data_IF_998462103618
#
_entry.id   IF_998462103618
#
_cell.length_a   1.000
_cell.length_b   1.000
_cell.length_c   1.000
_cell.angle_alpha   90.00
_cell.angle_beta   90.00
_cell.angle_gamma   90.00
#
_symmetry.space_group_name_H-M   'P 1'
#
loop_
_entity.id
_entity.type
_entity.pdbx_description
1 polymer ?
#
# COMPACT_ATOMS: atom_id res chain seq x y z
N UNK A 1 3.07 0.28 -4.28
CA UNK A 1 3.35 1.69 -3.50
C UNK A 1 2.55 1.60 -2.11
N UNK A 2 3.04 2.35 -1.02
CA UNK A 2 2.64 2.22 -0.47
C UNK A 2 1.33 3.01 0.48
N UNK A 3 -0.01 2.82 0.70
CA UNK A 3 -0.70 3.64 1.34
C UNK A 3 -1.40 3.67 2.66
N UNK A 4 -1.33 4.47 2.73
CA UNK A 4 -1.80 4.76 4.40
C UNK A 4 -3.52 4.96 4.65
N UNK A 5 -4.37 3.87 5.48
CA UNK A 5 -5.38 4.02 5.39
C UNK A 5 -5.81 4.24 6.38
N UNK A 6 -6.64 5.52 6.64
CA UNK A 6 -7.07 5.80 8.23
C UNK A 6 -8.38 5.18 8.09
N UNK A 7 -9.24 4.48 9.48
CA UNK A 7 -10.40 4.44 9.76
C UNK A 7 -10.66 5.16 10.30
N UNK A 8 -12.21 4.99 10.98
CA UNK A 8 -13.07 5.36 12.04
C UNK A 8 -14.09 4.41 12.42
N UNK A 9 -13.73 3.45 13.78
CA UNK A 9 -14.54 2.24 13.73
C UNK A 9 -15.63 3.33 14.86
N UNK A 10 -16.81 2.47 14.76
CA UNK A 10 -18.04 2.94 15.26
C UNK A 10 -18.73 1.61 16.17
N UNK A 11 -18.66 1.22 17.50
CA UNK A 11 -19.36 0.19 18.03
C UNK A 11 -18.58 -1.05 19.02
N UNK A 12 -19.43 -1.76 19.19
CA UNK A 12 -19.28 -2.97 20.32
C UNK A 12 -18.63 -3.94 19.54
N UNK A 13 -17.20 -4.47 19.52
CA UNK A 13 -16.85 -5.83 19.64
C UNK A 13 -16.90 -7.05 20.38
N UNK A 14 -17.85 -7.73 19.91
CA UNK A 14 -17.78 -9.24 20.48
C UNK A 14 -17.08 -10.63 19.77
N UNK A 15 -16.44 -10.10 18.71
CA UNK A 15 -15.75 -11.51 18.03
C UNK A 15 -14.00 -10.50 17.13
N UNK A 16 -13.56 -11.56 16.87
CA UNK A 16 -12.17 -11.56 16.73
C UNK A 16 -12.64 -10.88 14.85
N UNK A 17 -12.13 -9.63 14.56
CA UNK A 17 -12.02 -9.26 13.16
C UNK A 17 -10.83 -8.86 12.17
N UNK A 18 -10.53 -9.65 11.36
CA UNK A 18 -9.68 -9.50 10.39
C UNK A 18 -9.90 -8.12 9.80
N UNK A 19 -8.40 -7.34 9.44
CA UNK A 19 -8.61 -6.78 8.15
C UNK A 19 -7.96 -7.16 6.78
N UNK A 20 -8.32 -6.04 5.94
CA UNK A 20 -7.44 -7.55 4.64
C UNK A 20 -7.94 -6.31 3.82
N UNK A 21 -6.84 -5.95 2.47
CA UNK A 21 -7.30 -5.67 1.48
C UNK A 21 -7.44 -6.26 0.04
N UNK A 22 -8.42 -6.64 -0.86
CA UNK A 22 -8.57 -7.73 -2.00
C UNK A 22 -8.30 -6.87 -3.04
N UNK A 23 -7.40 -7.23 -4.21
CA UNK A 23 -7.33 -7.09 -5.27
C UNK A 23 -8.95 -7.48 -6.53
N UNK A 24 -9.45 -6.29 -6.61
CA UNK A 24 -11.35 -6.39 -7.27
C UNK A 24 -11.04 -7.68 -9.03
N UNK A 25 -9.92 -7.44 -9.58
CA UNK A 25 -9.53 -8.30 -10.62
C UNK A 25 -9.07 -9.54 -10.02
N UNK A 26 -7.71 -9.68 -9.98
CA UNK A 26 -7.50 -11.38 -8.84
C UNK A 26 -7.63 -11.85 -8.09
N UNK A 27 -8.79 -11.43 -7.50
CA UNK A 27 -8.70 -11.47 -5.71
C UNK A 27 -8.42 -12.22 -4.70
N UNK A 28 -6.70 -11.87 -5.37
CA UNK A 28 -5.59 -11.29 -4.35
C UNK A 28 -5.94 -11.12 -3.01
N UNK A 29 -5.35 -11.43 -2.13
CA UNK A 29 -5.74 -11.04 -0.28
C UNK A 29 -4.57 -10.86 0.29
N UNK A 30 -4.28 -9.60 0.61
CA UNK A 30 -3.47 -8.83 1.98
C UNK A 30 -4.07 -8.89 2.90
N UNK A 31 -3.79 -9.64 3.84
CA UNK A 31 -4.26 -9.44 5.21
C UNK A 31 -2.90 -8.17 5.89
N UNK A 32 -3.85 -7.24 6.60
CA UNK A 32 -3.35 -6.05 6.97
C UNK A 32 -3.06 -6.47 8.45
N UNK A 33 -4.45 -6.60 9.48
CA UNK A 33 -4.56 -6.49 10.61
C UNK A 33 -5.25 -7.85 10.92
N UNK A 34 -4.88 -9.19 11.93
CA UNK A 34 -5.21 -10.28 12.16
C UNK A 34 -6.19 -10.18 12.77
N UNK A 35 -6.29 -8.97 14.30
CA UNK A 35 -6.85 -8.73 15.34
C UNK A 35 -7.54 -7.32 15.37
N UNK A 36 -8.11 -6.77 14.49
CA UNK A 36 -8.84 -5.54 14.78
C UNK A 36 -9.42 -5.05 15.97
N UNK A 37 -9.03 -4.14 16.75
CA UNK A 37 -9.23 -4.05 17.91
C UNK A 37 -10.76 -2.60 17.46
N UNK A 38 -11.53 -2.64 17.51
CA UNK A 38 -12.54 -1.70 17.11
C UNK A 38 -12.90 -0.77 17.88
N UNK A 39 -12.72 -1.42 19.33
CA UNK A 39 -13.18 -0.26 20.68
C UNK A 39 -11.80 1.04 20.69
N UNK A 40 -10.73 1.17 19.46
CA UNK A 40 -9.94 2.10 19.70
C UNK A 40 -10.84 3.25 19.01
N UNK A 41 -11.72 3.51 18.24
CA UNK A 41 -12.30 4.24 17.59
C UNK A 41 -11.69 4.78 16.23
N UNK A 42 -10.34 4.72 16.34
CA UNK A 42 -9.58 5.24 15.05
C UNK A 42 -7.89 4.36 14.92
N UNK A 43 -7.89 3.93 13.43
CA UNK A 43 -6.45 3.46 14.21
C UNK A 43 -5.27 3.57 12.85
N UNK A 44 -4.83 4.12 12.08
CA UNK A 44 -3.96 4.36 11.26
C UNK A 44 -2.86 2.59 10.78
N UNK A 45 -3.36 2.05 9.24
CA UNK A 45 -2.87 1.39 8.90
C UNK A 45 -1.72 1.93 7.61
N UNK A 46 -0.87 1.02 7.47
CA UNK A 46 -0.16 1.16 6.02
C UNK A 46 -0.08 -0.49 5.82
N UNK A 47 -0.04 -0.18 4.27
CA UNK A 47 -0.09 -1.87 3.25
C UNK A 47 0.30 -1.56 1.97
N UNK A 48 1.29 -2.14 1.73
CA UNK A 48 2.38 -1.90 0.68
C UNK A 48 1.64 -3.01 -0.45
N UNK A 49 0.91 -2.52 -1.97
CA UNK A 49 0.45 -3.10 -2.60
C UNK A 49 0.70 -2.47 -4.12
N UNK A 50 0.57 -3.53 -4.74
CA UNK A 50 1.27 -2.97 -6.58
C UNK A 50 -0.41 -1.74 -7.04
N UNK A 51 0.12 -0.77 -7.85
CA UNK A 51 -1.09 -0.12 -7.91
C UNK A 51 -1.98 -1.14 -9.33
N UNK A 52 -3.21 -1.15 -8.45
CA UNK A 52 -4.66 -1.39 -9.33
C UNK A 52 -5.67 -1.26 -8.48
N UNK A 53 -6.56 -1.75 -8.66
CA UNK A 53 -8.31 -1.66 -7.93
C UNK A 53 -8.73 -2.43 -6.98
N UNK A 54 -8.47 -2.13 -5.99
CA UNK A 54 -8.79 -2.91 -4.44
C UNK A 54 -10.09 -2.49 -3.88
N UNK A 55 -10.44 -4.30 -3.30
CA UNK A 55 -11.93 -3.38 -2.16
C UNK A 55 -11.40 -3.49 -0.86
N UNK A 56 -11.50 -2.81 0.51
CA UNK A 56 -11.29 -3.31 1.65
C UNK A 56 -12.32 -4.29 1.84
N UNK A 57 -11.78 -5.11 3.09
CA UNK A 57 -12.56 -5.80 3.75
C UNK A 57 -12.74 -6.04 5.66
N UNK A 58 -13.41 -6.04 5.92
CA UNK A 58 -13.49 -6.53 7.88
C UNK A 58 -14.16 -8.11 7.54
N UNK A 59 -13.43 -9.16 8.26
CA UNK A 59 -13.99 -10.33 8.29
C UNK A 59 -14.14 -10.89 9.81
N UNK A 60 -15.14 -11.42 9.81
CA UNK A 60 -15.56 -11.68 11.17
C UNK A 60 -15.19 -13.27 11.36
N UNK A 61 -13.99 -13.50 12.02
CA UNK A 61 -13.63 -14.68 12.03
C UNK A 61 -14.23 -15.51 13.01
N UNK A 62 -15.45 -15.62 13.62
CA UNK A 62 -16.22 -16.60 14.37
C UNK A 62 -17.01 -16.93 13.26
N UNK A 63 -17.70 -16.23 12.74
CA UNK A 63 -18.97 -16.60 11.45
C UNK A 63 -18.32 -16.36 9.82
N UNK A 64 -17.17 -16.29 9.61
CA UNK A 64 -16.30 -16.11 8.25
C UNK A 64 -17.32 -15.31 7.21
N UNK A 65 -17.71 -13.95 8.23
CA UNK A 65 -18.68 -13.15 7.23
C UNK A 65 -17.68 -11.93 6.93
N UNK A 66 -17.70 -12.10 5.61
CA UNK A 66 -17.19 -10.55 4.55
C UNK A 66 -17.65 -9.11 4.38
N UNK A 67 -17.41 -8.15 5.07
CA UNK A 67 -17.91 -6.67 4.92
C UNK A 67 -17.16 -6.08 3.57
N UNK A 68 -17.27 -5.93 2.93
CA UNK A 68 -16.75 -4.88 1.80
C UNK A 68 -16.95 -3.81 1.51
N UNK A 69 -16.12 -2.63 1.25
CA UNK A 69 -16.04 -1.51 0.65
C UNK A 69 -16.49 -1.33 -0.86
N UNK A 70 -16.25 -0.58 -0.95
CA UNK A 70 -16.45 0.19 -2.37
C UNK A 70 -15.01 -0.14 -2.54
N UNK A 71 -15.16 -0.47 -4.10
CA UNK A 71 -13.75 -0.51 -4.87
C UNK A 71 -13.11 0.86 -4.75
N UNK A 72 -12.09 1.73 -4.65
CA UNK A 72 -10.96 2.13 -5.51
C UNK A 72 -9.88 1.95 -6.01
N UNK A 73 -9.29 3.00 -6.23
CA UNK A 73 -8.05 2.48 -7.02
C UNK A 73 -6.70 2.92 -6.28
N UNK A 74 -5.72 2.44 -6.46
CA UNK A 74 -4.37 2.33 -5.45
C UNK A 74 -3.35 2.65 -7.09
N UNK A 75 -2.78 3.79 -7.13
CA UNK A 75 -2.29 4.77 -8.26
C UNK A 75 -0.45 4.06 -7.59
N UNK A 76 0.01 4.18 -8.67
CA UNK A 76 2.18 4.33 -8.60
C UNK A 76 1.91 5.43 -7.59
N UNK A 77 3.32 5.62 -6.51
CA UNK A 77 3.08 6.77 -6.09
C UNK A 77 4.45 7.59 -6.91
N UNK A 78 4.21 8.17 -7.61
CA UNK A 78 5.52 8.85 -8.10
C UNK A 78 6.03 9.50 -7.46
N UNK A 79 7.16 8.99 -6.17
CA UNK A 79 8.09 9.40 -5.68
C UNK A 79 8.93 10.41 -6.90
N UNK A 80 9.89 11.52 -6.23
CA UNK A 80 10.46 12.46 -7.20
C UNK A 80 11.43 11.48 -8.03
N UNK A 81 11.19 11.21 -8.86
CA UNK A 81 12.36 10.58 -10.23
C UNK A 81 13.72 11.37 -9.89
N UNK A 82 14.78 11.05 -9.12
CA UNK A 82 16.01 11.74 -8.89
C UNK A 82 15.98 10.97 -10.66
N UNK A 83 16.13 11.86 -10.94
CA UNK A 83 16.60 12.79 -12.65
C UNK A 83 17.70 13.38 -12.39
N UNK A 84 19.10 12.56 -11.39
CA UNK A 84 19.97 12.85 -11.54
C UNK A 84 20.89 12.93 -12.93
N UNK A 85 21.40 14.36 -13.81
CA UNK A 85 21.79 14.12 -14.71
C UNK A 85 23.28 13.99 -14.47
N UNK A 86 23.01 12.04 -14.41
CA UNK A 86 24.51 11.83 -15.34
C UNK A 86 25.48 13.12 -15.61
N UNK A 87 25.78 13.68 -15.42
CA UNK A 87 26.86 14.65 -15.77
C UNK A 87 27.69 13.32 -16.63
N UNK A 88 27.62 13.19 -18.18
CA UNK A 88 29.36 11.88 -18.04
C UNK A 88 29.91 13.54 -18.75
N UNK A 89 31.14 13.65 -17.81
CA UNK A 89 32.07 14.00 -18.08
C UNK A 89 33.18 12.87 -18.83
N UNK A 90 33.48 13.24 -20.46
CA UNK A 90 34.16 12.54 -20.64
C UNK A 90 36.06 13.19 -20.33
N UNK A 91 36.65 12.89 -19.54
CA UNK A 91 38.50 13.33 -19.56
C UNK A 91 38.31 12.93 -20.95
N UNK A 92 38.75 13.66 -21.64
CA UNK A 92 39.91 13.30 -22.85
C UNK A 92 41.05 14.03 -22.28
N UNK A 93 42.11 13.15 -21.90
CA UNK A 93 43.56 13.56 -21.65
C UNK A 93 43.96 13.10 -23.35
N UNK A 94 44.45 13.86 -24.31
CA UNK A 94 44.90 14.10 -25.57
C UNK A 94 46.43 14.52 -24.81
N UNK A 95 47.54 13.58 -24.64
CA UNK A 95 48.51 14.62 -24.17
C UNK A 95 49.05 14.28 -25.72
N UNK A 96 49.81 15.47 -26.61
CA UNK A 96 50.05 15.94 -27.96
C UNK A 96 51.69 15.68 -27.83
N UNK A 97 52.28 14.77 -28.29
CA UNK A 97 53.57 15.17 -28.59
C UNK A 97 54.07 15.37 -29.60
N UNK A 98 55.29 15.87 -29.90
CA UNK A 98 55.77 16.70 -30.88
C UNK A 98 56.76 17.73 -30.74
N UNK A 99 57.61 18.31 -30.53
CA UNK A 99 59.07 18.07 -31.27
C UNK A 99 60.45 19.00 -30.89
#
# INVERSE_FOLDING_TARGET
STIVISWSFSGSQSTRIELGIQNAQTSAITVIDTNVDLTKGSQPWAVSVVAGSYKLFLMDQTSYNYYYSNTFTVTAGSGPQNNSPSSNNPSSSSSTQSS
#
